data_IF_831905478282
#
_entry.id   IF_831905478282
#
_cell.length_a   1.000
_cell.length_b   1.000
_cell.length_c   1.000
_cell.angle_alpha   90.00
_cell.angle_beta   90.00
_cell.angle_gamma   90.00
#
_symmetry.space_group_name_H-M   'P 1'
#
loop_
_entity.id
_entity.type
_entity.pdbx_description
1 polymer ?
#
# COMPACT_ATOMS: atom_id res chain seq x y z
N UNK A 1 -27.68 -0.24 13.48
CA UNK A 1 -27.51 -0.08 11.79
C UNK A 1 -28.59 0.07 11.41
N UNK A 2 -29.29 -1.01 11.92
CA UNK A 2 -30.73 -1.20 10.80
C UNK A 2 -31.48 0.08 10.57
N UNK A 3 -31.61 0.76 11.69
CA UNK A 3 -32.41 1.89 11.57
C UNK A 3 -31.82 3.53 9.98
N UNK A 4 -30.74 3.21 10.23
CA UNK A 4 -29.86 4.24 9.25
C UNK A 4 -29.57 2.83 7.68
N UNK A 5 -29.98 1.74 7.66
CA UNK A 5 -29.48 1.14 6.03
C UNK A 5 -30.37 1.72 5.06
N UNK A 6 -31.88 2.26 4.86
CA UNK A 6 -32.39 2.95 3.96
C UNK A 6 -31.31 4.35 3.74
N UNK A 7 -31.21 5.38 4.39
CA UNK A 7 -30.50 6.31 4.57
C UNK A 7 -29.30 6.08 3.89
N UNK A 8 -28.59 5.11 4.40
CA UNK A 8 -26.83 5.05 4.12
C UNK A 8 -27.34 4.34 2.91
N UNK A 9 -27.75 3.28 2.07
CA UNK A 9 -28.09 2.53 0.41
C UNK A 9 -28.81 4.13 -0.05
N UNK A 10 -29.65 4.89 0.26
CA UNK A 10 -29.88 5.84 -0.46
C UNK A 10 -28.58 6.61 -0.82
N UNK A 11 -28.40 7.22 -0.03
CA UNK A 11 -26.91 8.21 -0.20
C UNK A 11 -25.74 7.93 -0.87
N UNK A 12 -25.21 6.48 -0.49
CA UNK A 12 -24.38 5.84 -1.04
C UNK A 12 -24.52 6.44 -2.77
N UNK A 13 -25.49 5.85 -3.55
CA UNK A 13 -26.42 5.93 -4.44
C UNK A 13 -26.25 6.89 -5.46
N UNK A 14 -26.07 8.38 -4.49
CA UNK A 14 -26.13 9.04 -4.96
C UNK A 14 -25.12 10.47 -4.94
N UNK A 15 -24.01 9.84 -3.83
CA UNK A 15 -22.56 10.19 -3.11
C UNK A 15 -21.54 9.72 -3.59
N UNK A 16 -21.76 8.06 -4.36
CA UNK A 16 -20.73 7.72 -4.20
C UNK A 16 -19.18 8.18 -5.83
N UNK A 17 -18.33 8.52 -5.08
CA UNK A 17 -16.99 8.92 -6.38
C UNK A 17 -17.39 7.95 -7.29
N UNK A 18 -16.77 8.59 -8.04
CA UNK A 18 -16.75 7.85 -9.93
C UNK A 18 -15.43 6.98 -9.52
N UNK A 19 -14.91 5.68 -9.56
CA UNK A 19 -14.00 5.24 -9.61
C UNK A 19 -13.55 4.19 -10.60
N UNK A 20 -12.10 4.10 -10.95
CA UNK A 20 -11.97 3.21 -12.31
C UNK A 20 -12.44 1.40 -12.01
N UNK A 21 -12.19 1.41 -10.69
CA UNK A 21 -12.59 -0.02 -10.01
C UNK A 21 -14.16 -0.66 -9.73
N UNK A 22 -14.88 0.85 -9.91
CA UNK A 22 -16.42 0.71 -9.76
C UNK A 22 -17.27 0.34 -11.23
N UNK A 23 -16.61 0.94 -12.03
CA UNK A 23 -17.41 0.85 -13.42
C UNK A 23 -18.07 -0.81 -13.75
N UNK A 24 -17.62 -1.55 -13.36
CA UNK A 24 -18.09 -3.36 -13.19
C UNK A 24 -17.82 -3.85 -11.76
N UNK A 25 -18.23 -5.31 -11.49
CA UNK A 25 -18.30 -5.86 -10.60
C UNK A 25 -17.04 -6.88 -10.95
N UNK A 26 -16.56 -6.72 -11.77
CA UNK A 26 -15.61 -7.96 -11.59
C UNK A 26 -14.47 -7.94 -10.77
N UNK A 27 -14.07 -9.10 -10.26
CA UNK A 27 -13.49 -10.02 -8.85
C UNK A 27 -12.56 -9.65 -9.11
N UNK A 28 -11.44 -9.75 -10.31
CA UNK A 28 -10.02 -9.51 -10.36
C UNK A 28 -9.76 -7.77 -10.23
N UNK A 29 -10.50 -7.10 -11.05
CA UNK A 29 -10.28 -5.76 -10.67
C UNK A 29 -10.84 -5.11 -9.50
N UNK A 30 -11.77 -5.83 -8.64
CA UNK A 30 -12.02 -5.28 -7.27
C UNK A 30 -11.07 -5.52 -6.81
N UNK A 31 -10.04 -6.97 -6.50
CA UNK A 31 -9.16 -7.20 -5.78
C UNK A 31 -8.11 -6.56 -5.74
N UNK A 32 -7.59 -6.10 -7.03
CA UNK A 32 -6.42 -5.42 -7.24
C UNK A 32 -6.56 -3.86 -6.61
N UNK A 33 -7.29 -3.46 -7.06
CA UNK A 33 -7.46 -2.54 -6.44
C UNK A 33 -8.03 -2.08 -4.76
N UNK A 34 -8.48 -3.11 -4.03
CA UNK A 34 -8.66 -2.86 -2.57
C UNK A 34 -7.14 -3.43 -1.87
N UNK A 35 -6.10 -4.01 -2.53
CA UNK A 35 -4.87 -4.22 -2.25
C UNK A 35 -3.72 -2.90 -2.63
N UNK A 36 -4.13 -1.99 -3.50
CA UNK A 36 -3.54 -0.98 -4.50
C UNK A 36 -3.67 -0.36 -3.22
N UNK A 37 -5.11 -0.13 -2.39
CA UNK A 37 -5.15 0.89 -1.44
C UNK A 37 -5.23 0.71 -0.15
N UNK A 38 -4.71 -0.34 0.03
CA UNK A 38 -4.28 -0.81 1.30
C UNK A 38 -3.23 0.52 1.59
N UNK A 39 -3.31 1.21 2.82
CA UNK A 39 -2.71 2.62 3.04
C UNK A 39 -2.31 3.45 2.26
N UNK A 40 -2.85 3.52 0.76
CA UNK A 40 -2.69 3.86 -0.17
C UNK A 40 -3.86 5.20 -0.66
N UNK A 41 -3.88 6.55 -0.70
CA UNK A 41 -4.69 7.35 -0.87
C UNK A 41 -5.19 6.94 -2.29
N UNK A 42 -6.77 7.24 -2.59
CA UNK A 42 -6.98 6.98 -3.65
C UNK A 42 -6.75 7.59 -5.16
N UNK A 43 -6.70 8.38 -4.51
CA UNK A 43 -5.72 9.70 -6.37
C UNK A 43 -4.58 9.27 -6.60
N UNK A 44 -4.14 8.61 -5.50
CA UNK A 44 -2.47 8.12 -5.86
C UNK A 44 -2.50 6.76 -6.71
N UNK A 45 -3.78 5.91 -6.11
CA UNK A 45 -4.02 4.87 -7.03
C UNK A 45 -4.56 4.74 -8.39
N UNK A 46 -5.01 5.57 -8.87
CA UNK A 46 -6.31 5.78 -9.85
C UNK A 46 -4.62 5.30 -11.41
N UNK A 47 -3.67 6.15 -11.38
CA UNK A 47 -2.55 5.64 -12.64
C UNK A 47 -2.06 4.45 -12.37
N UNK A 48 -2.02 4.08 -11.12
CA UNK A 48 -1.26 3.05 -11.17
C UNK A 48 -2.40 1.72 -11.13
N UNK A 49 -3.79 1.46 -10.90
CA UNK A 49 -4.72 0.52 -11.18
C UNK A 49 -4.84 0.68 -12.86
N UNK A 50 -5.05 1.45 -13.30
CA UNK A 50 -4.82 1.78 -14.96
C UNK A 50 -3.69 1.46 -15.43
N UNK A 51 -2.26 1.77 -15.27
CA UNK A 51 -1.06 0.93 -15.46
C UNK A 51 -0.94 -0.45 -15.42
N UNK A 52 -1.29 -0.73 -14.48
CA UNK A 52 -1.58 -2.86 -13.70
C UNK A 52 -2.58 -3.30 -14.95
N UNK A 53 -3.78 -2.47 -14.74
CA UNK A 53 -4.59 -3.32 -15.99
C UNK A 53 -4.39 -3.78 -17.23
N UNK A 54 -3.11 -2.57 -17.49
CA UNK A 54 -3.01 -3.01 -18.66
C UNK A 54 -1.79 -3.51 -18.94
N UNK A 55 -1.00 -3.42 -18.08
CA UNK A 55 -0.12 -4.82 -18.45
C UNK A 55 -0.57 -6.25 -17.64
N UNK A 56 -1.49 -6.35 -16.77
CA UNK A 56 -1.95 -7.43 -16.15
C UNK A 56 -3.35 -7.37 -16.05
N UNK A 57 -3.88 -7.71 -17.15
CA UNK A 57 -5.56 -7.99 -17.42
C UNK A 57 -5.93 -8.62 -17.01
N UNK A 58 -5.60 -9.87 -16.85
CA UNK A 58 -6.19 -10.59 -16.19
C UNK A 58 -5.15 -11.56 -14.84
N UNK A 59 -5.93 -12.59 -14.21
CA UNK A 59 -5.23 -13.31 -13.20
C UNK A 59 -4.14 -14.12 -14.07
N UNK A 60 -4.42 -14.85 -15.12
CA UNK A 60 -3.53 -15.40 -15.54
C UNK A 60 -2.30 -14.69 -16.18
N UNK A 61 -2.53 -13.49 -16.53
CA UNK A 61 -1.11 -12.63 -16.82
C UNK A 61 -0.36 -12.11 -15.51
N UNK A 62 -1.14 -12.26 -14.50
CA UNK A 62 -0.30 -12.09 -13.25
C UNK A 62 0.20 -13.22 -12.59
N UNK A 63 -0.30 -14.31 -12.78
CA UNK A 63 0.76 -15.23 -12.33
C UNK A 63 1.75 -15.93 -13.10
N UNK A 64 1.69 -15.46 -14.61
CA UNK A 64 2.76 -16.08 -15.41
C UNK A 64 3.79 -14.81 -15.63
N UNK A 65 3.60 -13.48 -14.64
CA UNK A 65 4.74 -12.76 -14.98
C UNK A 65 5.91 -12.35 -14.17
N UNK A 66 7.40 -12.27 -14.58
CA UNK A 66 8.00 -11.97 -14.33
C UNK A 66 8.26 -11.01 -12.61
N UNK A 67 8.82 -11.77 -11.64
CA UNK A 67 8.53 -10.87 -10.31
C UNK A 67 9.33 -9.10 -10.43
N UNK A 68 10.37 -9.21 -10.82
CA UNK A 68 10.79 -8.06 -11.82
C UNK A 68 9.90 -6.80 -12.38
N UNK A 69 9.23 -7.86 -13.14
CA UNK A 69 8.19 -6.58 -14.09
C UNK A 69 6.69 -6.18 -13.12
N UNK A 70 6.47 -7.02 -11.75
CA UNK A 70 5.85 -6.84 -11.30
C UNK A 70 6.34 -5.90 -10.32
N UNK A 71 7.80 -5.71 -9.93
CA UNK A 71 7.62 -4.69 -8.93
C UNK A 71 8.02 -3.74 -9.51
N UNK A 72 8.67 -3.58 -11.02
CA UNK A 72 8.60 -1.98 -11.40
C UNK A 72 7.06 -1.64 -11.85
N UNK A 73 6.18 -2.21 -12.51
CA UNK A 73 4.96 -1.50 -12.42
C UNK A 73 4.27 -0.93 -11.01
N UNK A 74 4.68 -1.88 -9.54
CA UNK A 74 4.20 -1.90 -8.46
C UNK A 74 5.24 -0.03 -7.93
N UNK A 75 6.17 0.10 -8.79
CA UNK A 75 7.32 0.82 -7.83
C UNK A 75 6.75 2.21 -7.54
N UNK A 76 7.05 2.93 -6.62
CA UNK A 76 6.12 4.32 -5.76
C UNK A 76 4.72 3.58 -5.08
N UNK A 77 4.48 2.68 -5.19
CA UNK A 77 3.21 2.48 -3.79
C UNK A 77 3.12 1.94 -2.89
N UNK A 78 4.80 0.97 -2.33
CA UNK A 78 5.00 0.63 -1.41
C UNK A 78 4.56 -0.16 -0.76
N UNK A 79 5.01 -0.94 0.47
CA UNK A 79 4.73 -2.26 0.45
C UNK A 79 4.62 -3.47 -0.59
N UNK A 80 6.05 -3.84 -1.04
CA UNK A 80 6.30 -4.75 -1.88
C UNK A 80 5.83 -6.14 -1.76
N UNK A 81 5.48 -6.81 -0.32
CA UNK A 81 4.82 -7.46 0.19
C UNK A 81 3.02 -7.99 -0.61
N UNK A 82 2.63 -6.77 -0.83
CA UNK A 82 1.34 -6.88 -1.42
C UNK A 82 1.41 -7.19 -2.59
N UNK A 83 2.38 -7.10 -3.68
CA UNK A 83 2.53 -7.16 -4.65
C UNK A 83 2.91 -9.00 -4.96
N UNK A 84 3.66 -9.01 -4.36
CA UNK A 84 4.42 -10.49 -4.05
C UNK A 84 3.04 -11.76 -3.43
N UNK A 85 2.59 -11.11 -2.49
CA UNK A 85 1.51 -11.63 -2.51
C UNK A 85 -0.02 -12.14 -3.42
N UNK A 86 0.06 -10.70 -4.30
CA UNK A 86 -0.77 -10.77 -5.52
C UNK A 86 -0.88 -11.71 -6.28
N UNK A 87 0.77 -11.87 -6.53
CA UNK A 87 1.59 -12.79 -7.71
C UNK A 87 1.36 -14.19 -7.10
N UNK A 88 1.58 -14.72 -5.91
CA UNK A 88 0.99 -15.91 -5.06
C UNK A 88 -0.22 -16.62 -5.60
N UNK A 89 -0.99 -15.27 -4.89
CA UNK A 89 -2.88 -15.91 -4.73
C UNK A 89 -2.74 -15.76 -6.27
N UNK A 90 -2.35 -15.45 -7.32
CA UNK A 90 -2.70 -15.32 -8.51
C UNK A 90 -2.20 -16.90 -9.12
N UNK A 91 -1.14 -17.40 -8.98
CA UNK A 91 -0.92 -18.98 -9.67
C UNK A 91 -1.79 -19.69 -8.59
N UNK A 92 -2.36 -19.37 -7.73
CA UNK A 92 -3.15 -20.63 -6.71
C UNK A 92 -4.29 -20.19 -7.32
N UNK A 93 -5.03 -19.40 -7.78
CA UNK A 93 -6.22 -18.90 -8.05
C UNK A 93 -6.29 -19.79 -9.69
N UNK A 94 -5.20 -19.74 -10.54
CA UNK A 94 -4.79 -20.33 -11.71
C UNK A 94 -5.06 -21.89 -11.59
N UNK A 95 -4.10 -22.30 -10.55
CA UNK A 95 -4.30 -23.86 -10.44
C UNK A 95 -4.90 -24.37 -9.94
N UNK A 96 -6.09 -23.95 -8.62
CA UNK A 96 -6.77 -24.39 -7.92
C UNK A 96 -8.39 -24.30 -8.33
N UNK A 97 -8.85 -22.69 -8.82
CA UNK A 97 -9.77 -22.08 -9.37
C UNK A 97 -9.88 -21.92 -10.92
N UNK A 98 -9.07 -22.61 -11.64
CA UNK A 98 -9.10 -21.95 -13.12
C UNK A 98 -9.05 -21.11 -13.49
N UNK A 99 -8.65 -20.17 -12.98
CA UNK A 99 -8.11 -18.35 -13.39
C UNK A 99 -9.14 -17.89 -12.98
N UNK A 100 -10.16 -17.87 -12.15
CA UNK A 100 -11.18 -17.58 -11.59
C UNK A 100 -11.32 -16.88 -10.33
N UNK A 101 -11.61 -15.64 -9.32
CA UNK A 101 -11.57 -15.67 -8.25
C UNK A 101 -12.95 -16.51 -8.00
N UNK A 102 -12.61 -17.50 -6.41
CA UNK A 102 -13.78 -18.21 -5.82
C UNK A 102 -15.09 -17.29 -5.17
N UNK A 103 -16.00 -17.60 -5.81
CA UNK A 103 -17.15 -17.05 -5.34
C UNK A 103 -17.48 -17.47 -3.78
N UNK A 104 -16.62 -17.76 -2.75
CA UNK A 104 -16.84 -18.23 -1.16
C UNK A 104 -15.81 -17.99 -0.26
N UNK A 105 -15.92 -17.62 0.81
CA UNK A 105 -15.60 -16.62 1.94
C UNK A 105 -14.78 -16.81 2.20
N UNK A 106 -14.31 -18.15 2.91
CA UNK A 106 -13.71 -18.79 3.28
C UNK A 106 -12.39 -19.22 2.50
N UNK A 107 -12.61 -19.44 0.83
CA UNK A 107 -11.83 -19.96 -0.24
C UNK A 107 -11.30 -18.57 -0.14
N UNK A 108 -11.59 -17.52 -0.41
CA UNK A 108 -10.91 -16.11 -0.66
C UNK A 108 -10.06 -15.83 0.51
N UNK A 109 -10.38 -16.16 1.93
CA UNK A 109 -9.31 -15.77 2.93
C UNK A 109 -8.45 -16.88 3.24
N UNK A 110 -8.09 -18.07 2.20
CA UNK A 110 -6.94 -18.96 2.22
C UNK A 110 -5.98 -18.49 1.29
N UNK A 111 -6.13 -17.51 0.70
CA UNK A 111 -5.09 -16.92 -0.61
C UNK A 111 -4.84 -15.73 -0.36
N UNK A 112 -2.97 -15.88 -0.36
CA UNK A 112 -1.98 -15.01 0.36
C UNK A 112 -2.51 -14.02 0.09
N UNK A 113 -1.95 -12.46 1.09
CA UNK A 113 -2.95 -11.01 1.28
C UNK A 113 -4.15 -10.88 1.28
N UNK A 114 -5.08 -12.02 1.34
CA UNK A 114 -6.39 -11.63 1.60
C UNK A 114 -6.98 -11.80 2.86
N UNK A 115 -6.99 -11.04 3.95
CA UNK A 115 -7.62 -10.89 5.03
C UNK A 115 -9.20 -10.72 4.99
N UNK A 116 -9.88 -10.39 6.53
CA UNK A 116 -11.33 -10.10 6.21
C UNK A 116 -11.24 -9.44 5.63
N UNK A 117 -10.80 -8.06 5.64
CA UNK A 117 -11.80 -6.86 4.76
C UNK A 117 -11.78 -6.99 3.31
N UNK A 118 -10.38 -7.68 2.76
CA UNK A 118 -10.46 -7.55 1.77
C UNK A 118 -11.22 -8.93 0.81
N UNK A 119 -11.12 -10.37 1.89
CA UNK A 119 -12.21 -11.36 1.38
C UNK A 119 -13.75 -10.40 1.70
N UNK A 120 -14.47 -10.02 2.45
CA UNK A 120 -15.46 -9.19 2.63
C UNK A 120 -16.05 -8.40 1.29
N UNK A 121 -15.00 -7.47 1.36
CA UNK A 121 -15.05 -6.26 -0.08
C UNK A 121 -14.99 -7.02 -1.14
N UNK A 122 -14.39 -8.08 -1.83
CA UNK A 122 -14.32 -9.21 -2.90
C UNK A 122 -15.91 -9.66 -3.21
N UNK A 123 -15.66 -10.70 -1.34
CA UNK A 123 -17.45 -11.51 -1.52
C UNK A 123 -18.80 -10.42 -1.51
N UNK A 124 -18.44 -9.38 -0.70
CA UNK A 124 -20.12 -8.43 -1.20
C UNK A 124 -20.12 -8.27 -2.59
N UNK A 125 -18.87 -7.25 -3.20
CA UNK A 125 -18.84 -6.36 -4.10
C UNK A 125 -19.24 -7.26 -5.49
N UNK A 126 -18.20 -8.57 -5.20
CA UNK A 126 -18.29 -8.72 -6.99
C UNK A 126 -18.81 -9.94 -6.63
N UNK A 127 -19.91 -10.80 -5.93
CA UNK A 127 -20.19 -11.80 -5.51
C UNK A 127 -21.59 -11.73 -5.14
N UNK A 128 -22.03 -10.64 -4.42
CA UNK A 128 -23.05 -10.33 -3.68
C UNK A 128 -23.46 -11.00 -2.48
N UNK A 129 -22.00 -12.00 -1.26
CA UNK A 129 -22.11 -12.50 -0.53
C UNK A 129 -22.49 -11.27 1.04
N UNK A 130 -23.11 -12.32 1.84
CA UNK A 130 -23.51 -11.34 2.86
C UNK A 130 -22.48 -11.14 4.10
N UNK A 131 -21.41 -11.02 3.32
CA UNK A 131 -20.22 -10.39 4.31
C UNK A 131 -19.30 -9.23 4.56
N UNK A 132 -18.61 -9.26 5.72
CA UNK A 132 -18.25 -7.95 6.02
C UNK A 132 -16.98 -7.37 6.17
N UNK A 133 -16.87 -5.82 5.32
CA UNK A 133 -15.62 -5.01 4.75
C UNK A 133 -15.38 -4.17 5.64
N UNK A 134 -14.95 -4.81 6.65
CA UNK A 134 -14.66 -3.74 7.61
C UNK A 134 -13.29 -3.28 8.36
N UNK A 135 -13.00 -2.33 7.26
CA UNK A 135 -11.75 -1.23 7.57
C UNK A 135 -11.62 -0.29 8.10
N UNK A 136 -10.47 0.40 8.87
CA UNK A 136 -10.02 1.36 9.81
C UNK A 136 -11.34 2.57 9.85
N UNK A 137 -11.60 3.00 8.22
CA UNK A 137 -12.64 3.76 8.00
C UNK A 137 -14.56 3.38 8.53
N UNK A 138 -14.67 1.94 8.29
CA UNK A 138 -15.65 1.54 8.76
C UNK A 138 -15.73 1.46 10.45
N UNK A 139 -14.53 1.37 10.95
CA UNK A 139 -14.68 0.90 12.49
C UNK A 139 -14.51 2.14 13.04
N UNK A 140 -14.36 3.72 12.39
CA UNK A 140 -14.64 5.06 12.75
C UNK A 140 -15.84 5.31 12.73
N UNK A 141 -16.56 5.10 11.63
CA UNK A 141 -17.73 5.35 11.33
C UNK A 141 -18.79 4.69 12.42
N UNK A 142 -18.53 3.24 12.98
CA UNK A 142 -19.05 1.96 13.46
C UNK A 142 -19.01 2.81 15.18
N UNK A 143 -17.43 2.99 15.57
CA UNK A 143 -17.58 3.90 16.73
C UNK A 143 -17.91 5.09 17.14
N UNK A 144 -18.42 5.91 16.13
CA UNK A 144 -18.63 7.13 16.50
C UNK A 144 -20.42 7.82 16.28
N UNK A 145 -21.08 5.90 15.77
CA UNK A 145 -22.16 5.62 15.70
C UNK A 145 -22.89 5.30 16.81
N UNK A 146 -22.28 4.42 17.29
CA UNK A 146 -22.58 4.06 18.24
C UNK A 146 -22.26 4.52 20.14
N UNK A 147 -21.22 5.60 19.56
CA UNK A 147 -21.03 6.31 20.84
C UNK A 147 -19.74 5.53 21.28
N UNK A 148 -18.71 4.73 21.18
CA UNK A 148 -18.01 3.96 21.88
C UNK A 148 -16.46 4.30 21.93
N UNK A 149 -15.95 4.12 23.36
CA UNK A 149 -14.76 4.83 23.64
C UNK A 149 -13.90 3.52 23.21
N UNK A 150 -14.65 2.26 22.82
CA UNK A 150 -13.68 1.08 22.85
C UNK A 150 -12.81 1.36 21.97
N UNK A 151 -11.15 0.55 22.05
CA UNK A 151 -10.00 1.13 21.36
C UNK A 151 -10.20 0.16 19.66
N UNK A 152 -10.15 0.79 18.73
CA UNK A 152 -10.53 0.19 17.57
C UNK A 152 -9.08 -0.23 16.98
N UNK A 153 -8.37 -1.12 17.59
CA UNK A 153 -7.08 -1.11 17.36
C UNK A 153 -7.24 -2.71 17.89
N UNK A 154 -7.94 -3.17 19.02
CA UNK A 154 -7.61 -4.07 19.51
C UNK A 154 -8.95 -4.66 18.51
N UNK A 155 -8.70 -6.60 18.45
CA UNK A 155 -9.07 -7.22 17.40
C UNK A 155 -10.42 -8.18 17.54
N UNK A 156 -10.54 -7.69 18.99
CA UNK A 156 -11.92 -8.16 19.94
C UNK A 156 -13.42 -6.95 19.54
N UNK A 157 -12.72 -5.86 19.22
CA UNK A 157 -13.42 -4.67 19.13
C UNK A 157 -13.67 -5.13 17.47
N UNK A 158 -12.98 -5.00 16.58
CA UNK A 158 -12.99 -5.53 15.20
C UNK A 158 -13.56 -6.47 14.63
N UNK A 159 -14.04 -7.60 15.14
CA UNK A 159 -14.54 -8.73 15.59
C UNK A 159 -16.38 -8.58 15.63
N UNK A 160 -16.41 -7.71 17.28
CA UNK A 160 -17.99 -7.05 17.51
C UNK A 160 -18.18 -6.34 16.25
N UNK A 161 -17.61 -5.51 15.68
CA UNK A 161 -18.36 -4.47 14.63
C UNK A 161 -18.31 -5.36 13.15
N UNK A 162 -17.46 -6.49 13.24
CA UNK A 162 -17.94 -7.83 11.83
C UNK A 162 -19.34 -8.17 11.90
N UNK A 163 -19.47 -8.95 13.50
CA UNK A 163 -20.86 -9.08 13.79
C UNK A 163 -21.78 -8.02 13.29
N UNK A 164 -21.82 -7.17 13.63
CA UNK A 164 -22.50 -5.95 14.05
C UNK A 164 -23.17 -5.83 12.30
N UNK A 165 -22.00 -6.06 11.20
CA UNK A 165 -22.33 -5.67 10.21
C UNK A 165 -23.11 -6.77 9.49
N UNK A 166 -22.37 -7.91 9.63
CA UNK A 166 -23.11 -9.10 9.15
C UNK A 166 -24.66 -9.42 9.32
N UNK A 167 -25.04 -9.15 10.55
CA UNK A 167 -25.86 -9.72 11.13
C UNK A 167 -26.99 -8.42 10.26
N UNK A 168 -26.80 -7.01 9.99
CA UNK A 168 -27.01 -6.10 9.24
C UNK A 168 -27.69 -6.85 7.66
N UNK A 169 -26.53 -6.84 7.08
CA UNK A 169 -26.38 -7.67 5.83
C UNK A 169 -27.00 -9.00 5.50
N UNK A 170 -27.35 -10.12 6.46
CA UNK A 170 -28.30 -10.72 6.30
C UNK A 170 -30.02 -10.42 6.24
N UNK A 171 -30.09 -9.07 7.00
CA UNK A 171 -31.15 -8.46 6.21
C UNK A 171 -31.60 -7.35 5.24
N UNK A 172 -30.81 -7.42 4.20
CA UNK A 172 -30.62 -6.68 2.82
C UNK A 172 -31.41 -7.41 2.08
N UNK A 173 -31.55 -7.10 1.01
CA UNK A 173 -32.31 -7.39 -0.44
C UNK A 173 -30.96 -8.08 -1.16
N UNK A 174 -31.33 -8.61 -1.70
CA UNK A 174 -30.19 -9.83 -2.80
C UNK A 174 -29.56 -8.59 -3.68
N UNK A 175 -28.51 -8.60 -3.68
CA UNK A 175 -27.56 -7.56 -4.40
C UNK A 175 -27.29 -6.66 -3.46
N UNK A 176 -27.56 -5.98 -2.80
CA UNK A 176 -27.44 -4.65 -1.55
C UNK A 176 -26.38 -4.82 -0.85
N UNK A 177 -25.51 -6.14 -0.52
CA UNK A 177 -24.56 -6.29 0.45
C UNK A 177 -23.39 -5.78 0.05
N UNK A 178 -22.81 -5.55 -1.25
CA UNK A 178 -21.81 -5.10 -1.96
C UNK A 178 -21.85 -3.42 -1.75
N UNK A 179 -22.87 -2.52 -2.51
CA UNK A 179 -23.32 -1.36 -1.80
C UNK A 179 -23.41 -1.22 -0.31
N UNK A 180 -23.92 -1.68 0.41
CA UNK A 180 -23.97 -1.53 1.76
C UNK A 180 -22.38 -1.41 2.88
N UNK A 181 -21.82 -2.20 2.02
CA UNK A 181 -20.02 -1.96 2.57
C UNK A 181 -19.40 -1.43 1.99
N UNK A 182 -19.72 -0.83 0.59
CA UNK A 182 -19.35 0.49 -0.07
C UNK A 182 -19.56 1.41 0.49
N UNK A 183 -20.86 1.78 1.16
CA UNK A 183 -21.64 2.84 1.59
C UNK A 183 -20.76 3.28 2.83
N UNK A 184 -20.21 1.79 3.89
CA UNK A 184 -20.05 2.29 5.30
C UNK A 184 -18.75 3.16 4.90
N UNK A 185 -17.78 2.40 4.11
CA UNK A 185 -16.38 2.29 3.37
C UNK A 185 -16.34 4.31 3.00
N UNK A 186 -17.50 3.88 2.31
CA UNK A 186 -17.42 5.78 1.47
C UNK A 186 -17.67 6.57 2.56
N UNK A 187 -18.36 6.62 3.26
CA UNK A 187 -18.93 7.30 4.52
C UNK A 187 -17.80 7.92 5.32
N UNK A 188 -17.41 7.17 5.49
CA UNK A 188 -15.69 6.91 6.31
C UNK A 188 -14.56 8.19 5.47
N UNK A 189 -14.51 7.92 4.37
CA UNK A 189 -13.48 8.33 3.43
C UNK A 189 -13.84 9.90 3.08
N UNK A 190 -15.31 10.34 2.98
CA UNK A 190 -15.65 11.78 2.59
C UNK A 190 -16.74 12.20 3.37
N UNK A 191 -17.24 12.30 4.48
CA UNK A 191 -18.17 12.64 5.42
C UNK A 191 -17.38 12.34 6.93
N UNK A 192 -17.30 11.08 7.35
CA UNK A 192 -16.85 10.87 8.45
C UNK A 192 -15.09 10.67 8.79
N UNK A 193 -14.86 11.53 8.05
CA UNK A 193 -12.94 11.84 8.03
C UNK A 193 -12.45 11.84 9.31
N UNK A 194 -11.14 11.34 9.53
CA UNK A 194 -10.33 10.69 10.43
C UNK A 194 -9.28 12.03 11.03
N UNK A 195 -9.10 13.19 10.09
CA UNK A 195 -9.22 14.24 10.70
C UNK A 195 -9.65 15.53 10.40
N UNK A 196 -9.49 16.58 11.26
CA UNK A 196 -10.23 17.75 10.93
C UNK A 196 -11.75 17.51 11.45
N UNK A 197 -12.93 18.71 11.43
CA UNK A 197 -13.92 18.13 11.88
C UNK A 197 -14.59 17.35 10.51
N UNK A 198 -15.73 16.06 10.90
CA UNK A 198 -16.55 15.14 9.91
C UNK A 198 -17.28 16.26 9.20
N UNK A 199 -18.14 15.64 8.79
CA UNK A 199 -19.46 16.45 8.12
C UNK A 199 -20.79 16.27 8.42
N UNK A 200 -20.89 16.12 9.68
CA UNK A 200 -22.03 15.76 10.49
C UNK A 200 -23.05 16.64 10.37
N UNK A 201 -24.02 17.02 8.99
CA UNK A 201 -24.82 17.96 8.65
C UNK A 201 -25.60 17.16 7.52
N UNK A 202 -26.14 17.47 7.14
CA UNK A 202 -26.96 17.24 5.59
C UNK A 202 -26.55 15.40 4.89
N UNK A 203 -25.24 16.36 4.22
CA UNK A 203 -24.68 15.10 3.42
C UNK A 203 -24.37 13.76 4.59
N UNK A 204 -24.34 13.72 6.18
CA UNK A 204 -24.27 12.28 6.82
C UNK A 204 -25.62 11.62 6.43
N UNK A 205 -25.30 10.27 6.11
CA UNK A 205 -26.37 9.09 6.20
C UNK A 205 -26.87 8.54 7.75
N UNK A 206 -25.64 9.28 8.31
CA UNK A 206 -25.95 8.61 9.86
C UNK A 206 -26.10 10.10 10.67
N UNK A 207 -26.92 11.24 10.62
CA UNK A 207 -27.09 11.93 10.94
C UNK A 207 -27.81 11.65 12.40
N UNK A 208 -29.19 10.99 12.37
CA UNK A 208 -30.68 10.49 12.74
C UNK A 208 -29.86 9.77 14.02
N UNK A 209 -29.21 9.16 13.74
CA UNK A 209 -29.06 7.96 14.80
C UNK A 209 -27.62 7.80 15.52
N UNK A 210 -26.56 8.53 14.99
CA UNK A 210 -24.83 8.95 15.89
C UNK A 210 -25.12 9.31 17.29
N UNK A 211 -24.43 8.47 17.93
CA UNK A 211 -24.52 8.90 19.37
C UNK A 211 -23.23 10.15 19.67
N UNK A 212 -22.13 9.68 18.77
CA UNK A 212 -21.24 10.97 18.85
C UNK A 212 -21.36 12.12 18.69
N UNK A 213 -22.37 12.28 17.66
CA UNK A 213 -22.88 13.87 17.35
C UNK A 213 -23.41 14.11 18.06
N UNK A 214 -24.49 13.29 18.70
CA UNK A 214 -25.51 13.51 19.82
C UNK A 214 -24.87 14.23 21.14
N UNK A 215 -24.11 14.19 21.62
CA UNK A 215 -23.50 14.03 22.24
C UNK A 215 -21.76 14.92 22.67
N UNK A 216 -21.42 15.14 21.26
CA UNK A 216 -20.64 16.28 20.55
C UNK A 216 -19.07 15.61 21.29
N UNK A 217 -18.94 14.43 21.01
CA UNK A 217 -17.87 12.92 21.31
C UNK A 217 -17.30 12.91 19.87
N UNK A 218 -17.16 13.74 18.72
CA UNK A 218 -16.88 13.17 17.16
C UNK A 218 -15.19 13.53 17.18
N UNK A 219 -14.72 14.05 18.65
CA UNK A 219 -13.25 14.69 18.50
C UNK A 219 -12.58 13.78 19.25
N UNK A 220 -13.09 12.89 20.15
CA UNK A 220 -12.81 12.16 21.31
C UNK A 220 -12.75 10.66 20.55
N UNK A 221 -13.57 9.99 19.81
CA UNK A 221 -14.10 8.75 19.17
C UNK A 221 -13.40 8.98 17.59
N UNK A 222 -12.57 7.77 17.27
CA UNK A 222 -12.48 6.42 17.53
C UNK A 222 -11.26 6.67 19.00
N UNK A 223 -11.07 6.17 20.04
CA UNK A 223 -10.37 5.76 21.03
C UNK A 223 -9.16 4.75 19.70
N UNK A 224 -7.93 4.69 19.82
CA UNK A 224 -7.01 4.55 19.20
C UNK A 224 -5.61 4.29 20.63
N UNK A 225 -5.20 3.29 20.96
CA UNK A 225 -3.61 2.82 21.65
C UNK A 225 -2.57 3.68 20.82
N UNK A 226 -1.63 4.44 21.75
CA UNK A 226 -0.30 5.35 20.93
C UNK A 226 0.02 4.15 20.11
N UNK A 227 0.39 4.08 19.31
CA UNK A 227 1.87 3.22 18.31
C UNK A 227 3.29 3.29 19.22
N UNK A 228 3.80 2.52 19.26
CA UNK A 228 5.39 2.37 19.66
C UNK A 228 6.40 3.15 18.79
N UNK A 229 7.16 4.31 19.73
CA UNK A 229 8.23 4.87 18.65
C UNK A 229 8.92 3.76 17.79
N UNK A 230 8.87 4.35 16.43
CA UNK A 230 10.28 3.48 15.36
C UNK A 230 11.74 3.16 16.24
N UNK A 231 12.34 2.31 15.88
CA UNK A 231 13.74 2.46 16.06
C UNK A 231 14.22 3.00 14.94
N UNK A 232 15.12 3.88 15.08
CA UNK A 232 16.04 4.75 14.01
C UNK A 232 17.12 4.09 13.65
N UNK A 233 17.75 3.83 12.24
CA UNK A 233 18.48 3.24 11.57
C UNK A 233 19.15 4.17 10.67
N UNK A 234 20.62 4.41 11.52
CA UNK A 234 21.63 4.91 10.21
C UNK A 234 21.90 4.22 9.17
N UNK A 235 22.54 5.11 8.05
CA UNK A 235 23.04 4.14 6.99
C UNK A 235 23.42 5.34 6.20
N UNK A 236 25.13 4.59 6.11
CA UNK A 236 25.90 5.64 4.43
C UNK A 236 25.65 4.43 3.23
N UNK A 237 24.73 5.01 2.12
CA UNK A 237 24.20 4.87 0.75
C UNK A 237 25.60 5.43 0.16
N UNK A 238 26.27 4.25 -0.70
CA UNK A 238 27.28 4.29 -1.65
C UNK A 238 26.47 4.76 -3.47
N UNK A 239 26.67 5.58 -3.85
CA UNK A 239 26.54 5.92 -5.34
C UNK A 239 27.45 5.49 -5.88
N UNK A 240 27.89 4.48 -6.39
CA UNK A 240 29.09 3.89 -7.38
C UNK A 240 28.99 4.21 -8.09
N UNK A 241 29.67 4.80 -9.61
CA UNK A 241 29.90 5.11 -10.72
C UNK A 241 31.51 4.20 -11.14
N UNK A 242 30.91 3.59 -12.38
CA UNK A 242 31.63 2.92 -13.37
C UNK A 242 32.15 3.72 -14.37
N UNK A 243 32.47 4.29 -15.46
CA UNK A 243 32.10 4.71 -16.82
C UNK A 243 30.99 5.68 -16.42
N UNK A 244 29.98 5.04 -16.96
CA UNK A 244 28.47 5.48 -17.21
C UNK A 244 27.29 4.71 -16.62
N UNK A 245 28.07 3.48 -15.60
CA UNK A 245 27.25 2.62 -15.29
C UNK A 245 26.98 3.07 -13.64
N UNK A 246 25.96 2.55 -12.74
CA UNK A 246 25.92 3.11 -11.49
C UNK A 246 25.64 1.25 -10.87
N UNK A 247 26.41 1.13 -9.75
CA UNK A 247 26.14 -0.06 -9.12
C UNK A 247 25.16 -0.16 -8.17
N UNK A 248 24.42 -1.67 -8.25
CA UNK A 248 22.93 -2.21 -7.41
C UNK A 248 23.36 -3.09 -6.91
N UNK A 249 22.86 -3.90 -6.06
CA UNK A 249 22.51 -5.12 -5.61
C UNK A 249 21.41 -5.42 -5.35
N UNK A 250 20.98 -6.85 -5.84
CA UNK A 250 19.48 -7.17 -5.24
C UNK A 250 19.30 -7.51 -3.49
N UNK A 251 18.62 -7.25 -2.84
CA UNK A 251 18.33 -7.69 -1.64
C UNK A 251 17.92 -8.93 -1.52
N UNK A 252 18.48 -8.99 -0.06
CA UNK A 252 17.77 -10.98 0.08
C UNK A 252 15.88 -11.13 0.04
N UNK A 253 15.68 -12.48 -0.04
CA UNK A 253 13.93 -12.72 -0.18
C UNK A 253 13.23 -12.36 1.03
N UNK A 254 14.09 -11.83 1.60
CA UNK A 254 13.65 -11.85 3.71
C UNK A 254 13.82 -10.41 3.93
N UNK A 255 12.81 -10.10 5.03
CA UNK A 255 13.17 -8.98 5.82
C UNK A 255 12.70 -7.56 4.64
N UNK A 256 12.98 -6.21 5.10
CA UNK A 256 12.70 -5.29 5.00
C UNK A 256 12.93 -4.86 3.08
N UNK A 257 12.05 -4.95 2.21
CA UNK A 257 12.78 -4.25 1.04
C UNK A 257 13.14 -5.78 0.01
N UNK A 258 12.35 -6.95 0.48
CA UNK A 258 13.18 -7.89 0.34
C UNK A 258 13.08 -7.94 -1.01
N UNK A 259 13.88 -8.76 -1.97
CA UNK A 259 14.00 -8.70 -3.81
C UNK A 259 14.16 -7.71 -4.35
N UNK A 260 14.17 -6.76 -3.91
CA UNK A 260 14.51 -5.51 -4.41
C UNK A 260 15.50 -5.07 -4.81
N UNK A 261 15.93 -4.34 -5.41
CA UNK A 261 17.02 -3.69 -6.09
C UNK A 261 17.53 -2.46 -5.16
N UNK A 262 18.88 -1.86 -4.56
CA UNK A 262 19.38 -1.28 -3.76
C UNK A 262 20.80 -0.49 -4.30
N UNK A 263 20.65 0.77 -3.77
CA UNK A 263 22.23 1.27 -4.03
C UNK A 263 22.83 0.94 -2.64
N UNK A 264 24.39 0.17 -3.06
CA UNK A 264 25.20 -0.34 -2.20
C UNK A 264 24.69 0.22 -0.79
N UNK A 265 24.92 0.19 0.20
CA UNK A 265 24.78 0.95 1.39
C UNK A 265 25.44 0.31 2.92
N UNK A 266 26.40 0.89 3.76
CA UNK A 266 26.72 0.42 5.01
C UNK A 266 25.58 0.63 6.25
N UNK A 267 26.11 -0.18 7.44
CA UNK A 267 25.42 0.19 8.47
C UNK A 267 25.59 1.83 9.30
N UNK A 268 25.34 2.86 9.76
CA UNK A 268 25.85 3.63 10.80
C UNK A 268 26.05 4.98 9.89
N UNK A 269 25.81 5.75 10.12
CA UNK A 269 27.06 6.98 10.12
C UNK A 269 27.88 7.10 9.35
N UNK A 270 28.60 7.21 8.67
CA UNK A 270 30.26 6.78 8.23
C UNK A 270 31.02 7.79 7.45
N UNK A 271 31.85 7.84 7.63
CA UNK A 271 33.27 9.38 7.12
C UNK A 271 33.42 8.63 6.21
N UNK A 272 33.94 9.30 5.16
CA UNK A 272 34.49 8.74 3.70
C UNK A 272 35.39 8.28 4.43
N UNK A 273 36.68 8.18 4.85
CA UNK A 273 37.86 7.68 5.42
C UNK A 273 37.37 5.82 5.68
N UNK A 274 36.09 5.89 6.81
CA UNK A 274 35.65 4.65 7.03
C UNK A 274 34.91 3.93 5.82
N UNK A 275 34.16 4.58 5.07
CA UNK A 275 33.86 3.97 3.92
C UNK A 275 34.97 3.41 2.81
N UNK A 276 35.71 4.20 2.58
CA UNK A 276 37.02 3.60 1.70
C UNK A 276 37.59 2.52 2.15
N UNK A 277 37.78 2.31 3.49
CA UNK A 277 38.74 1.13 4.42
C UNK A 277 37.37 -0.31 4.41
N UNK A 278 36.60 0.12 3.41
CA UNK A 278 35.38 -0.92 3.79
C UNK A 278 35.25 -1.61 2.18
N UNK A 279 35.56 -0.49 1.29
CA UNK A 279 34.91 -0.84 -0.01
C UNK A 279 36.44 -1.92 -0.18
N UNK A 280 37.40 -2.04 0.30
CA UNK A 280 38.64 -3.24 -0.17
C UNK A 280 38.88 -3.00 -2.06
N UNK A 281 38.70 -1.63 -2.55
CA UNK A 281 39.31 -1.67 -4.06
C UNK A 281 39.44 -0.09 -4.32
N UNK A 282 40.05 0.34 -4.91
CA UNK A 282 41.14 1.33 -6.02
C UNK A 282 39.39 2.49 -6.13
N UNK A 283 38.99 2.81 -5.26
CA UNK A 283 38.13 4.24 -5.13
C UNK A 283 38.47 5.54 -4.95
N UNK A 284 37.30 6.43 -5.04
CA UNK A 284 37.84 7.92 -4.91
C UNK A 284 36.00 8.84 -4.63
N UNK A 285 35.72 9.25 -3.42
CA UNK A 285 35.46 9.81 -3.19
C UNK A 285 35.08 11.32 -3.94
N UNK A 286 34.15 11.47 -4.44
CA UNK A 286 34.14 12.85 -5.46
C UNK A 286 32.79 13.62 -4.80
N UNK A 287 32.17 13.13 -3.91
CA UNK A 287 31.18 14.26 -3.41
C UNK A 287 30.50 13.67 -1.96
N UNK A 288 30.26 14.24 -1.31
CA UNK A 288 29.39 14.03 -0.20
C UNK A 288 28.28 14.18 -0.20
N UNK A 289 26.87 13.48 -0.28
CA UNK A 289 25.74 13.46 -0.79
C UNK A 289 24.77 14.07 0.24
N UNK A 290 23.65 14.82 -0.15
CA UNK A 290 22.43 14.99 0.63
C UNK A 290 21.92 14.10 1.90
N UNK A 291 21.98 14.67 2.68
CA UNK A 291 21.06 13.50 3.74
C UNK A 291 19.64 13.24 3.44
N UNK A 292 18.85 11.97 3.73
CA UNK A 292 17.92 11.19 3.49
C UNK A 292 17.06 11.06 4.39
N UNK A 293 16.03 10.98 4.62
CA UNK A 293 15.17 10.25 5.83
C UNK A 293 14.01 9.25 5.03
N UNK A 294 13.68 8.24 5.46
CA UNK A 294 12.97 7.41 5.05
C UNK A 294 11.86 6.81 5.87
N UNK A 295 10.80 6.43 6.49
CA UNK A 295 9.67 6.04 7.48
C UNK A 295 8.78 4.99 6.81
N UNK A 296 9.39 3.85 7.78
CA UNK A 296 8.82 2.79 7.50
C UNK A 296 7.64 2.55 8.96
N UNK A 297 7.36 1.40 8.85
CA UNK A 297 6.00 0.89 10.12
C UNK A 297 6.59 1.04 11.42
N UNK A 298 7.71 0.81 11.30
CA UNK A 298 7.98 0.34 12.32
C UNK A 298 9.84 0.44 12.32
N UNK A 299 10.61 0.93 11.67
CA UNK A 299 11.55 1.79 11.29
C UNK A 299 11.90 3.05 10.20
N UNK A 300 12.70 3.56 10.95
CA UNK A 300 13.11 5.05 10.68
C UNK A 300 14.68 4.79 10.06
N UNK A 301 15.06 5.32 9.16
CA UNK A 301 15.90 5.01 8.21
C UNK A 301 16.74 6.54 8.13
N UNK A 302 17.72 6.94 8.69
CA UNK A 302 18.49 8.12 8.49
C UNK A 302 19.34 8.15 7.78
N UNK A 303 19.81 8.49 6.03
CA UNK A 303 20.43 8.11 5.53
C UNK A 303 21.40 9.26 4.91
N UNK A 304 22.72 8.70 4.61
CA UNK A 304 24.21 10.24 4.70
C UNK A 304 24.28 9.08 3.41
N UNK A 305 25.28 9.94 2.62
CA UNK A 305 26.21 8.92 1.52
C UNK A 305 27.14 9.72 0.68
N UNK A 306 27.78 9.10 0.06
CA UNK A 306 28.90 9.19 -1.12
C UNK A 306 28.66 9.06 -2.63
N UNK A 307 29.38 10.01 -3.36
CA UNK A 307 29.52 9.29 -4.49
C UNK A 307 30.91 9.06 -4.86
N UNK A 308 30.96 8.11 -5.08
CA UNK A 308 32.44 6.93 -5.10
C UNK A 308 32.46 6.66 -6.86
N UNK A 309 33.87 7.41 -6.98
CA UNK A 309 34.23 6.24 -8.81
C UNK A 309 34.94 5.37 -8.46
N UNK A 310 34.69 4.21 -9.51
CA UNK A 310 35.89 3.22 -9.14
C UNK A 310 36.10 3.00 -10.75
N UNK A 311 37.00 2.50 -11.48
CA UNK A 311 37.99 2.09 -12.79
C UNK A 311 37.31 1.16 -12.98
N UNK A 312 36.99 0.09 -12.10
CA UNK A 312 36.42 -1.52 -12.83
C UNK A 312 35.36 -1.87 -12.14
N UNK A 313 34.64 -2.40 -12.11
CA UNK A 313 32.80 -3.17 -11.72
C UNK A 313 33.94 -3.70 -10.25
N UNK A 314 32.90 -3.73 -9.52
CA UNK A 314 33.33 -4.70 -8.17
C UNK A 314 32.58 -5.59 -8.42
N UNK A 315 32.69 -6.59 -7.61
CA UNK A 315 32.53 -8.11 -7.63
C UNK A 315 31.39 -8.28 -6.85
N UNK A 316 30.25 -9.11 -6.84
CA UNK A 316 28.97 -9.01 -6.50
C UNK A 316 28.23 -7.96 -6.09
N UNK A 317 28.50 -6.99 -7.50
CA UNK A 317 27.42 -5.88 -7.59
C UNK A 317 27.19 -6.34 -8.76
N UNK A 318 26.17 -5.52 -9.50
CA UNK A 318 25.62 -5.50 -10.69
C UNK A 318 25.73 -3.54 -11.40
N UNK A 319 26.24 -3.74 -12.34
CA UNK A 319 26.63 -2.42 -12.98
C UNK A 319 25.25 -2.00 -13.71
N UNK A 320 24.14 -0.85 -13.84
CA UNK A 320 23.24 -0.81 -14.82
C UNK A 320 23.36 0.76 -15.20
N UNK A 321 23.21 0.79 -16.52
CA UNK A 321 22.94 2.33 -17.06
C UNK A 321 22.05 3.35 -16.46
N UNK A 322 22.05 4.11 -16.80
CA UNK A 322 20.42 5.07 -16.46
C UNK A 322 19.30 4.46 -17.00
N UNK A 323 19.13 4.00 -18.11
CA UNK A 323 17.83 3.95 -18.66
C UNK A 323 17.53 2.49 -17.98
N UNK A 324 18.57 1.28 -17.68
CA UNK A 324 18.19 0.11 -17.07
C UNK A 324 17.73 0.59 -16.00
N UNK A 325 18.38 1.55 -14.79
CA UNK A 325 17.87 1.90 -13.65
C UNK A 325 16.71 1.94 -13.36
N UNK A 326 16.20 3.23 -14.83
CA UNK A 326 14.52 3.71 -14.84
C UNK A 326 13.82 2.71 -15.19
N UNK A 327 13.95 1.84 -15.94
CA UNK A 327 13.26 0.66 -16.66
C UNK A 327 12.83 -0.49 -16.00
N UNK A 328 14.34 -0.95 -15.83
CA UNK A 328 14.30 -2.74 -16.05
C UNK A 328 14.54 -2.75 -13.50
N UNK A 329 15.41 -2.21 -13.12
CA UNK A 329 15.76 -2.79 -12.13
C UNK A 329 14.16 -1.42 -11.08
N UNK A 330 13.47 -2.45 -9.79
CA UNK A 330 12.79 -1.78 -9.30
C UNK A 330 13.57 -1.55 -7.90
N UNK A 331 13.82 0.51 -7.95
CA UNK A 331 14.77 0.62 -6.47
C UNK A 331 13.72 1.62 -5.84
N UNK A 332 13.00 1.63 -4.64
CA UNK A 332 12.52 1.38 -3.75
C UNK A 332 11.86 3.09 -2.94
N UNK A 333 11.32 3.78 -3.16
CA UNK A 333 11.24 4.96 -2.36
C UNK A 333 11.80 4.97 -1.54
N UNK A 334 12.36 4.55 -0.63
CA UNK A 334 13.60 4.87 0.21
C UNK A 334 14.43 5.30 -0.06
N UNK A 335 14.92 4.89 -1.62
CA UNK A 335 16.10 5.61 -2.19
C UNK A 335 15.98 6.36 -3.22
N UNK A 336 14.92 6.96 -2.94
CA UNK A 336 14.87 8.30 -3.89
C UNK A 336 15.18 9.70 -3.78
N UNK A 337 15.87 9.59 -3.08
CA UNK A 337 16.55 11.10 -3.16
C UNK A 337 18.07 10.50 -4.03
N UNK A 338 18.49 9.43 -3.74
CA UNK A 338 19.88 9.42 -4.55
C UNK A 338 19.59 8.50 -5.72
N UNK A 339 18.32 8.07 -5.98
CA UNK A 339 18.06 7.69 -7.54
C UNK A 339 17.83 8.95 -8.11
N UNK A 340 17.10 10.18 -7.77
CA UNK A 340 17.41 11.46 -8.36
C UNK A 340 18.70 12.26 -8.91
N UNK A 341 19.39 11.78 -7.89
CA UNK A 341 20.89 12.28 -7.98
C UNK A 341 21.16 11.17 -8.97
N UNK A 342 21.54 10.13 -8.72
CA UNK A 342 21.58 8.98 -10.06
C UNK A 342 21.50 9.11 -11.59
N UNK A 343 20.44 9.97 -11.84
CA UNK A 343 19.91 10.40 -12.80
C UNK A 343 20.35 11.62 -13.64
N UNK A 344 20.75 12.42 -12.45
CA UNK A 344 21.07 14.21 -12.98
C UNK A 344 22.32 14.27 -12.97
N UNK A 345 23.32 13.65 -12.98
CA UNK A 345 24.68 13.89 -13.35
C UNK A 345 25.45 13.51 -14.65
N UNK A 346 23.90 13.65 -15.53
CA UNK A 346 24.33 14.00 -17.33
C UNK A 346 24.55 15.27 -17.59
N UNK A 347 24.21 16.43 -16.90
CA UNK A 347 24.81 17.28 -17.64
C UNK A 347 25.89 18.39 -17.55
N UNK A 348 27.02 17.65 -16.41
CA UNK A 348 28.36 18.08 -16.04
C UNK A 348 29.66 17.92 -17.24
N UNK A 349 29.35 16.98 -17.89
CA UNK A 349 30.42 16.06 -18.41
C UNK A 349 30.27 16.37 -19.74
N UNK A 350 30.25 17.66 -20.20
CA UNK A 350 30.02 17.74 -21.53
C UNK A 350 30.66 19.23 -22.15
N UNK A 351 30.41 20.12 -20.73
CA UNK A 351 32.25 21.20 -21.18
C UNK A 351 33.33 20.96 -20.56
N UNK A 352 34.17 20.86 -21.27
CA UNK A 352 35.45 20.89 -20.99
C UNK A 352 36.51 20.79 -22.24
#
# INVERSE_FOLDING_TARGET
LDAARGPLLSWYRENRRDLPWRENRDAYRIWISEIMLQQTRVEAVKPYFARFMEHFPTVQALADCEEEELFKCWEGLGYYSRARNLKKAAEIIVSEYGGALPADHAALLSLPGIGSYTAGAIGSIAFGLPVPAVDGNVMRVLSRVAGSYEDILKQAVKKKMELAVEETLKTLKEGEAGDFNQALIETGAIVCVPNGAPLCGAPCPFYTVCEARKKDLTAEIPVKTPKKKRKIEEKTVLLVECGDKIAIRKRDDTGLLASLYEFPNLEGKLSGKEVLEQMKCRAVIEKELPTAKHIFSHVEWHMSGYLIRVTEEIPGLLFADREELKEKYPIPNAFAAYRKLAAAQTMDSCES
#
